data_IF_596087870432
#
_entry.id   IF_596087870432
#
_cell.length_a   1.000
_cell.length_b   1.000
_cell.length_c   1.000
_cell.angle_alpha   90.00
_cell.angle_beta   90.00
_cell.angle_gamma   90.00
#
_symmetry.space_group_name_H-M   'P 1'
#
loop_
_entity.id
_entity.type
_entity.pdbx_description
1 polymer ?
#
# COMPACT_ATOMS: atom_id res chain seq x y z
N UNK A 1 19.13 5.61 60.22
CA UNK A 1 18.43 6.84 60.79
C UNK A 1 18.14 6.64 62.28
N UNK A 2 17.54 5.91 62.59
CA UNK A 2 16.44 5.86 63.60
C UNK A 2 17.25 5.53 64.93
N UNK A 3 18.04 4.70 64.38
CA UNK A 3 19.71 4.20 65.47
C UNK A 3 20.07 5.27 65.51
N UNK A 4 20.81 6.32 65.24
CA UNK A 4 21.70 7.44 65.08
C UNK A 4 20.58 8.24 65.88
N UNK A 5 19.75 8.22 65.72
CA UNK A 5 18.77 9.13 66.74
C UNK A 5 18.84 9.00 67.92
N UNK A 6 18.65 7.52 67.96
CA UNK A 6 18.56 7.32 69.23
C UNK A 6 20.07 7.09 70.04
N UNK A 7 20.93 7.10 69.59
CA UNK A 7 22.34 7.20 69.78
C UNK A 7 22.55 8.64 70.67
N UNK A 8 22.27 9.37 69.65
CA UNK A 8 22.36 11.07 70.02
C UNK A 8 21.33 11.63 71.31
N UNK A 9 20.14 10.72 71.17
CA UNK A 9 19.36 10.72 72.56
C UNK A 9 19.90 10.50 73.85
N UNK A 10 20.55 9.15 73.49
CA UNK A 10 21.46 8.18 74.99
C UNK A 10 22.70 9.02 75.21
N UNK A 11 23.37 9.69 74.28
CA UNK A 11 24.78 10.57 74.40
C UNK A 11 24.29 11.75 75.46
N UNK A 12 22.93 12.90 74.82
CA UNK A 12 22.58 13.60 75.52
C UNK A 12 21.66 13.20 77.22
N UNK A 13 21.51 12.48 76.85
CA UNK A 13 20.93 11.52 78.49
C UNK A 13 22.36 11.38 79.49
N UNK A 14 23.33 10.98 78.94
CA UNK A 14 24.45 10.32 79.38
C UNK A 14 25.47 12.09 80.30
N UNK A 15 25.15 12.48 78.95
CA UNK A 15 25.96 14.39 79.29
C UNK A 15 24.95 14.82 80.60
N UNK A 16 23.47 14.59 80.41
CA UNK A 16 22.81 15.30 81.79
C UNK A 16 23.36 14.91 82.78
N UNK A 17 23.18 13.41 83.19
CA UNK A 17 23.22 12.70 84.09
C UNK A 17 24.59 12.81 85.13
N UNK A 18 25.66 13.41 84.02
CA UNK A 18 27.02 13.86 84.69
C UNK A 18 27.21 15.28 85.03
N UNK A 19 26.45 16.16 84.64
CA UNK A 19 26.33 17.86 84.88
C UNK A 19 25.96 18.01 86.26
N UNK A 20 25.52 17.33 87.14
CA UNK A 20 25.18 17.88 88.29
C UNK A 20 24.03 18.63 89.05
N UNK A 21 23.58 19.55 87.65
CA UNK A 21 23.08 20.75 88.04
C UNK A 21 21.40 20.51 87.97
N UNK A 22 21.30 20.90 89.26
CA UNK A 22 19.64 21.02 89.33
C UNK A 22 18.95 22.43 89.04
N UNK A 23 18.46 22.27 87.82
CA UNK A 23 18.03 22.94 86.92
C UNK A 23 17.12 22.23 85.95
N UNK A 24 16.42 21.02 86.32
CA UNK A 24 15.62 20.61 85.54
C UNK A 24 14.76 20.75 84.52
N UNK A 25 14.09 22.09 84.39
CA UNK A 25 13.29 22.90 84.19
C UNK A 25 14.44 23.57 82.81
N UNK A 26 15.71 23.75 82.52
CA UNK A 26 16.13 24.25 81.53
C UNK A 26 16.47 22.83 80.91
N UNK A 27 17.32 22.38 81.29
CA UNK A 27 17.66 20.58 80.53
C UNK A 27 16.60 19.65 79.91
N UNK A 28 14.99 20.21 81.17
CA UNK A 28 14.14 19.34 80.04
C UNK A 28 13.35 20.61 79.47
N UNK A 29 13.93 22.31 78.92
CA UNK A 29 13.51 22.58 77.94
C UNK A 29 14.30 22.55 76.54
N UNK A 30 15.61 22.57 76.88
CA UNK A 30 17.05 22.14 75.93
C UNK A 30 16.90 20.71 75.07
N UNK A 31 16.24 19.69 76.45
CA UNK A 31 15.56 18.63 75.40
C UNK A 31 14.83 18.62 74.42
N UNK A 32 13.21 19.27 75.07
CA UNK A 32 12.45 19.30 73.97
C UNK A 32 12.51 20.15 73.13
N UNK A 33 13.45 20.99 73.26
CA UNK A 33 13.24 22.03 72.00
C UNK A 33 14.50 20.96 71.14
N UNK A 34 15.59 20.23 71.21
CA UNK A 34 16.56 19.37 70.37
C UNK A 34 15.26 18.81 70.13
N UNK A 35 14.76 17.91 70.90
CA UNK A 35 13.48 16.69 70.06
C UNK A 35 12.71 17.68 69.04
N UNK A 36 12.46 18.67 69.29
CA UNK A 36 11.42 19.32 68.12
C UNK A 36 12.61 20.18 66.81
N UNK A 37 13.55 20.40 67.28
CA UNK A 37 14.68 20.29 66.36
C UNK A 37 14.84 19.13 65.27
N UNK A 38 14.97 18.11 65.52
CA UNK A 38 15.51 16.46 64.97
C UNK A 38 13.99 16.31 64.48
N UNK A 39 12.57 16.68 65.11
CA UNK A 39 11.73 16.09 64.20
C UNK A 39 11.35 17.32 63.00
N UNK A 40 11.84 18.48 62.84
CA UNK A 40 11.31 19.02 62.21
C UNK A 40 12.09 18.82 60.85
N UNK A 41 13.61 18.32 61.42
CA UNK A 41 14.63 18.51 60.51
C UNK A 41 14.30 17.02 59.61
N UNK A 42 13.92 15.98 60.23
CA UNK A 42 13.19 14.26 60.06
C UNK A 42 11.94 14.87 59.19
N UNK A 43 10.93 16.20 59.53
CA UNK A 43 9.99 15.87 58.60
C UNK A 43 10.45 16.78 57.01
N UNK A 44 11.28 17.80 56.93
CA UNK A 44 11.55 18.05 56.03
C UNK A 44 12.88 17.15 55.07
N UNK A 45 13.18 16.35 55.81
CA UNK A 45 13.80 15.17 55.38
C UNK A 45 13.28 14.27 54.75
N UNK A 46 11.85 14.10 55.44
CA UNK A 46 10.52 12.57 54.24
C UNK A 46 10.01 13.75 53.57
N UNK A 47 10.39 14.86 53.53
CA UNK A 47 9.24 16.00 52.07
C UNK A 47 10.25 15.70 50.94
N UNK A 48 11.62 15.90 51.25
CA UNK A 48 12.69 16.05 49.95
C UNK A 48 12.53 14.75 49.49
N UNK A 49 12.50 13.90 50.59
CA UNK A 49 12.90 12.56 49.61
C UNK A 49 11.28 11.81 48.95
N UNK A 50 9.99 12.28 49.54
CA UNK A 50 8.87 12.07 48.79
C UNK A 50 9.14 12.66 47.23
N UNK A 51 9.43 14.45 47.65
CA UNK A 51 9.84 14.88 46.61
C UNK A 51 10.72 14.51 45.21
N UNK A 52 11.89 13.61 45.77
CA UNK A 52 12.87 13.23 44.81
C UNK A 52 12.21 12.22 44.44
N UNK A 53 11.76 11.30 45.01
CA UNK A 53 11.05 9.99 44.30
C UNK A 53 10.03 10.26 43.37
N UNK A 54 8.81 11.25 43.76
CA UNK A 54 8.03 12.07 42.65
C UNK A 54 8.58 12.44 41.53
N UNK A 55 9.88 13.23 41.39
CA UNK A 55 10.31 13.37 40.50
C UNK A 55 11.55 12.58 39.83
N UNK A 56 11.60 11.35 40.39
CA UNK A 56 12.28 10.09 39.98
C UNK A 56 11.52 9.51 39.02
N UNK A 57 9.80 9.31 39.65
CA UNK A 57 9.24 8.44 38.52
C UNK A 57 8.42 9.39 37.56
N UNK A 58 8.77 11.10 37.53
CA UNK A 58 8.43 11.35 36.40
C UNK A 58 8.95 11.65 35.02
N UNK A 59 10.77 11.56 35.65
CA UNK A 59 11.49 11.28 34.82
C UNK A 59 11.80 10.66 34.22
N UNK A 60 11.58 8.97 34.84
CA UNK A 60 11.55 7.89 34.40
C UNK A 60 10.19 7.57 33.06
N UNK A 61 8.93 8.61 33.86
CA UNK A 61 8.20 7.99 32.69
C UNK A 61 8.06 8.39 31.27
N UNK A 62 9.17 10.06 31.43
CA UNK A 62 9.28 10.73 30.51
C UNK A 62 10.41 10.42 29.79
N UNK A 63 11.38 9.57 29.72
CA UNK A 63 12.50 9.24 29.12
C UNK A 63 11.63 7.63 28.52
N UNK A 64 10.88 7.12 29.05
CA UNK A 64 10.00 6.02 28.21
C UNK A 64 9.39 6.21 27.26
N UNK A 65 8.26 7.51 27.55
CA UNK A 65 7.79 8.07 26.87
C UNK A 65 8.45 8.95 25.53
N UNK A 66 9.80 9.44 25.63
CA UNK A 66 10.57 9.50 24.84
C UNK A 66 11.05 8.34 23.74
N UNK A 67 11.38 7.66 24.57
CA UNK A 67 12.11 6.29 23.73
C UNK A 67 11.19 5.53 22.96
N UNK A 68 9.96 5.71 23.49
CA UNK A 68 8.86 5.12 22.63
C UNK A 68 8.70 5.79 21.31
N UNK A 69 8.41 7.09 21.77
CA UNK A 69 8.45 7.68 20.31
C UNK A 69 9.35 7.67 19.25
N UNK A 70 10.39 8.23 19.63
CA UNK A 70 11.70 7.43 18.74
C UNK A 70 11.52 6.66 17.70
N UNK A 71 11.22 5.40 18.75
CA UNK A 71 10.98 3.90 18.57
C UNK A 71 9.90 3.73 16.95
N UNK A 72 8.71 4.35 17.29
CA UNK A 72 7.41 4.43 16.91
C UNK A 72 8.05 5.22 15.05
N UNK A 73 8.49 6.24 15.42
CA UNK A 73 9.10 6.98 14.75
C UNK A 73 10.12 6.88 13.34
N UNK A 74 11.53 5.42 13.88
CA UNK A 74 11.79 4.78 13.29
C UNK A 74 11.11 3.92 12.70
N UNK A 75 10.01 2.86 13.25
CA UNK A 75 9.39 2.11 12.33
C UNK A 75 8.43 2.81 11.26
N UNK A 76 8.42 3.75 11.48
CA UNK A 76 7.45 4.55 10.37
C UNK A 76 8.05 4.94 9.44
N UNK A 77 9.17 5.85 9.74
CA UNK A 77 10.50 5.92 8.81
C UNK A 77 10.40 4.59 7.68
N UNK A 78 10.81 3.47 8.38
CA UNK A 78 11.08 2.31 7.60
C UNK A 78 10.11 1.97 6.86
N UNK A 79 8.75 2.08 6.87
CA UNK A 79 7.30 1.57 6.10
C UNK A 79 7.81 3.16 5.10
N UNK A 80 7.83 4.53 5.29
CA UNK A 80 7.68 4.91 4.15
C UNK A 80 8.78 4.76 3.34
N UNK A 81 9.96 4.63 3.45
CA UNK A 81 10.93 4.61 2.71
C UNK A 81 11.00 3.29 1.90
N UNK A 82 10.22 2.19 2.36
CA UNK A 82 9.93 1.13 1.38
C UNK A 82 8.93 1.70 0.31
N UNK A 83 7.82 2.35 0.47
CA UNK A 83 7.13 3.10 -0.68
C UNK A 83 7.59 3.94 -1.63
N UNK A 84 9.13 4.83 -1.14
CA UNK A 84 9.38 5.37 -1.72
C UNK A 84 10.89 4.61 -2.50
N UNK A 85 11.56 4.09 -1.83
CA UNK A 85 12.49 3.05 -2.61
C UNK A 85 12.24 1.78 -3.61
N UNK A 86 11.69 1.15 -2.95
CA UNK A 86 11.24 0.52 -3.56
C UNK A 86 9.81 0.24 -4.20
N UNK A 87 8.92 0.90 -3.43
CA UNK A 87 7.05 0.45 -3.99
C UNK A 87 7.25 1.43 -5.11
N UNK A 88 6.97 2.73 -5.07
CA UNK A 88 6.76 3.40 -6.26
C UNK A 88 8.11 3.31 -7.31
N UNK A 89 9.03 2.70 -7.61
CA UNK A 89 10.15 2.87 -8.88
C UNK A 89 9.63 1.33 -9.40
N UNK A 90 9.19 0.34 -8.45
CA UNK A 90 8.59 -0.73 -9.12
C UNK A 90 7.06 -0.67 -9.90
N UNK A 91 6.27 0.10 -9.26
CA UNK A 91 4.85 -0.26 -9.11
C UNK A 91 4.88 1.38 -10.76
N UNK A 92 6.26 1.43 -11.01
CA UNK A 92 5.85 2.35 -12.59
C UNK A 92 6.65 1.30 -13.66
N UNK A 93 7.05 0.92 -12.91
CA UNK A 93 7.83 -0.31 -13.96
C UNK A 93 7.54 -1.56 -14.53
N UNK A 94 5.78 -1.99 -13.92
CA UNK A 94 5.20 -2.83 -13.96
C UNK A 94 4.15 -2.49 -15.05
N UNK A 95 4.32 -2.33 -16.06
CA UNK A 95 3.40 -1.73 -17.39
C UNK A 95 2.94 -2.99 -18.28
N UNK A 96 1.58 -3.33 -18.85
CA UNK A 96 1.53 -4.04 -19.77
C UNK A 96 2.30 -4.04 -20.96
N UNK A 97 3.26 -5.14 -21.12
CA UNK A 97 4.33 -5.18 -22.04
C UNK A 97 3.66 -5.51 -23.29
N UNK A 98 4.26 -6.24 -24.67
CA UNK A 98 4.17 -6.37 -26.26
C UNK A 98 3.92 -7.48 -26.08
N UNK A 99 3.72 -8.00 -25.28
CA UNK A 99 3.39 -9.99 -25.87
C UNK A 99 2.90 -10.26 -24.62
N UNK A 100 1.91 -11.67 -24.80
CA UNK A 100 1.07 -12.22 -23.67
C UNK A 100 2.58 -12.77 -22.46
N UNK A 101 3.28 -12.91 -22.54
CA UNK A 101 4.44 -13.56 -21.58
C UNK A 101 4.65 -12.62 -20.69
N UNK A 102 5.28 -11.27 -21.43
CA UNK A 102 5.61 -10.43 -21.21
C UNK A 102 4.67 -9.54 -19.90
N UNK A 103 3.42 -9.73 -20.26
CA UNK A 103 2.10 -9.74 -19.18
C UNK A 103 2.00 -10.64 -18.19
N UNK A 104 2.30 -11.46 -18.19
CA UNK A 104 2.62 -12.44 -17.18
C UNK A 104 3.41 -12.20 -16.39
N UNK A 105 4.78 -12.33 -16.79
CA UNK A 105 5.41 -11.95 -15.83
C UNK A 105 5.53 -10.67 -15.32
N UNK A 106 4.86 -10.03 -16.01
CA UNK A 106 4.36 -8.08 -15.23
C UNK A 106 3.44 -8.31 -13.87
N UNK A 107 2.38 -9.14 -14.18
CA UNK A 107 1.32 -9.79 -13.13
C UNK A 107 1.86 -10.46 -11.98
N UNK A 108 3.16 -11.64 -12.41
CA UNK A 108 3.60 -12.38 -11.10
C UNK A 108 4.23 -10.89 -10.31
N UNK A 109 4.86 -10.14 -10.58
CA UNK A 109 6.07 -8.94 -10.24
C UNK A 109 5.10 -8.38 -9.27
N UNK A 110 3.56 -8.08 -9.89
CA UNK A 110 3.01 -7.15 -9.12
C UNK A 110 2.27 -7.95 -8.62
N UNK A 111 1.83 -9.29 -8.35
CA UNK A 111 1.43 -10.12 -7.30
C UNK A 111 2.39 -9.93 -5.80
N UNK A 112 3.28 -10.48 -6.41
CA UNK A 112 4.54 -10.03 -5.04
C UNK A 112 4.84 -8.79 -4.29
N UNK A 113 4.21 -7.61 -5.16
CA UNK A 113 4.68 -6.09 -4.74
C UNK A 113 3.39 -5.67 -3.45
N UNK A 114 2.10 -6.30 -4.60
CA UNK A 114 0.53 -5.95 -3.49
C UNK A 114 0.97 -7.25 -2.45
N UNK A 115 1.56 -8.25 -2.25
CA UNK A 115 1.83 -9.01 -0.96
C UNK A 115 2.89 -7.91 -0.10
N UNK A 116 3.93 -7.38 -0.45
CA UNK A 116 4.98 -6.75 0.12
C UNK A 116 4.14 -5.45 0.83
N UNK A 117 3.50 -4.82 -0.20
CA UNK A 117 2.63 -3.26 0.49
C UNK A 117 1.33 -4.05 1.78
N UNK A 118 0.99 -4.70 1.01
CA UNK A 118 -0.39 -5.06 2.81
C UNK A 118 1.13 -6.15 3.64
N UNK A 119 1.90 -6.00 3.47
CA UNK A 119 3.25 -6.54 5.00
C UNK A 119 2.88 -4.96 5.37
N UNK A 120 3.15 -3.97 4.91
CA UNK A 120 3.51 -2.82 5.28
C UNK A 120 2.15 -1.88 5.65
N UNK A 121 0.96 -2.01 4.87
CA UNK A 121 0.29 -1.88 5.62
C UNK A 121 -0.48 -2.14 7.13
N UNK A 122 -0.07 -4.01 6.95
CA UNK A 122 0.03 -4.29 8.84
C UNK A 122 0.72 -3.86 9.54
N UNK A 123 1.91 -3.40 9.05
CA UNK A 123 2.91 -2.97 10.21
C UNK A 123 2.16 -1.26 10.58
N UNK A 124 1.96 -0.51 9.71
CA UNK A 124 1.56 0.96 10.11
C UNK A 124 0.29 0.36 11.01
N UNK A 125 -0.55 -0.29 10.28
CA UNK A 125 -1.67 -0.39 11.51
C UNK A 125 -1.62 -1.02 12.72
N UNK A 126 -0.10 -1.45 13.11
CA UNK A 126 0.59 -1.82 14.33
C UNK A 126 0.59 -0.48 14.99
N UNK A 127 1.72 0.30 14.84
CA UNK A 127 2.11 1.09 14.79
C UNK A 127 1.02 2.26 15.48
N UNK A 128 -0.02 2.19 14.24
CA UNK A 128 -1.02 2.84 15.25
C UNK A 128 -1.80 2.33 15.82
N UNK A 129 -1.97 1.34 16.58
CA UNK A 129 -2.20 0.62 17.57
C UNK A 129 -1.44 0.90 19.01
N UNK A 130 -0.03 0.67 18.54
CA UNK A 130 0.75 1.22 19.80
C UNK A 130 0.60 2.50 20.10
N UNK A 131 0.54 3.13 19.20
CA UNK A 131 0.08 4.88 19.54
C UNK A 131 -0.50 5.26 20.17
N UNK A 132 -2.13 4.12 20.31
CA UNK A 132 -3.23 4.33 20.75
C UNK A 132 -3.17 3.75 22.32
N UNK A 133 -2.14 3.04 22.32
CA UNK A 133 -2.15 2.41 23.96
C UNK A 133 -1.16 3.35 24.41
N UNK A 134 -0.29 4.45 24.18
CA UNK A 134 0.51 5.16 25.04
C UNK A 134 -0.45 6.39 25.42
N UNK A 135 -0.69 5.92 26.96
CA UNK A 135 -1.11 6.69 27.69
C UNK A 135 -0.34 8.04 28.22
N UNK A 136 -0.75 9.19 27.47
CA UNK A 136 -0.14 10.45 27.70
C UNK A 136 -0.53 10.67 28.87
N UNK A 137 0.42 11.48 29.90
CA UNK A 137 0.28 12.38 31.03
C UNK A 137 -0.93 13.27 30.72
N UNK A 138 -2.11 12.96 31.64
CA UNK A 138 -3.28 14.08 31.45
C UNK A 138 -2.63 15.94 32.19
N UNK A 139 -2.13 16.88 31.74
CA UNK A 139 -1.64 18.16 32.38
C UNK A 139 -2.64 18.13 33.58
N UNK A 140 -2.06 18.52 34.55
CA UNK A 140 -2.78 18.51 36.18
C UNK A 140 -3.08 19.67 35.99
N UNK A 141 -4.25 20.70 34.98
CA UNK A 141 -4.78 21.72 35.23
C UNK A 141 -5.80 21.78 35.83
N UNK A 142 -6.02 21.54 36.73
CA UNK A 142 -6.92 21.93 37.68
C UNK A 142 -7.60 21.00 39.02
N UNK A 143 -6.88 21.25 39.93
CA UNK A 143 -7.68 20.92 41.01
C UNK A 143 -8.05 21.76 42.20
N UNK A 144 -9.29 21.88 41.68
CA UNK A 144 -10.73 22.59 42.86
C UNK A 144 -10.59 22.03 44.48
N UNK A 145 -10.16 23.23 45.19
CA UNK A 145 -9.94 23.06 46.72
C UNK A 145 -8.64 22.52 47.02
N UNK A 146 -7.90 22.56 47.33
CA UNK A 146 -7.16 23.00 48.52
C UNK A 146 -5.67 23.92 48.15
N UNK A 147 -5.98 24.86 48.90
CA UNK A 147 -4.57 25.99 48.94
C UNK A 147 -3.06 26.08 49.00
N UNK A 148 -2.27 24.92 48.94
CA UNK A 148 -0.93 24.73 49.40
C UNK A 148 -0.58 24.84 47.86
N UNK A 149 0.56 25.16 47.58
CA UNK A 149 1.39 25.60 46.54
C UNK A 149 2.09 24.36 46.52
N UNK A 150 2.06 23.25 45.70
CA UNK A 150 3.15 22.96 45.22
C UNK A 150 4.02 23.21 44.78
N UNK A 151 5.21 22.78 45.28
CA UNK A 151 6.13 23.75 44.54
C UNK A 151 6.49 22.73 42.99
N UNK A 152 5.76 23.48 42.01
CA UNK A 152 5.91 22.83 40.68
C UNK A 152 7.06 23.63 39.99
N UNK A 153 8.35 23.02 39.94
CA UNK A 153 9.25 23.46 39.23
C UNK A 153 8.96 23.83 37.77
N UNK A 154 8.64 25.27 37.64
CA UNK A 154 8.18 25.66 36.24
C UNK A 154 8.36 25.22 34.83
N UNK A 155 9.35 24.89 35.28
CA UNK A 155 11.01 24.83 34.18
C UNK A 155 10.33 23.11 33.23
N UNK A 156 9.81 22.65 33.95
CA UNK A 156 9.75 20.89 33.69
C UNK A 156 8.10 20.61 33.00
N UNK A 157 7.28 21.46 33.46
CA UNK A 157 5.86 21.73 32.74
C UNK A 157 6.30 21.75 30.91
N UNK A 158 6.89 22.20 30.58
CA UNK A 158 6.95 23.02 28.98
C UNK A 158 7.17 21.53 28.30
N UNK A 159 8.59 20.73 29.35
CA UNK A 159 9.08 19.46 28.38
C UNK A 159 7.69 18.30 28.89
N UNK A 160 6.66 18.47 29.41
CA UNK A 160 5.68 17.54 29.06
C UNK A 160 4.91 17.96 27.95
N UNK A 161 4.45 19.41 28.32
CA UNK A 161 4.01 19.67 27.24
C UNK A 161 4.58 19.37 25.31
N UNK A 162 5.59 19.58 25.57
CA UNK A 162 6.71 19.34 24.47
C UNK A 162 6.57 18.13 23.74
N UNK A 163 6.64 16.98 24.57
CA UNK A 163 6.21 15.62 24.74
C UNK A 163 5.28 15.28 23.93
N UNK A 164 4.39 15.71 24.81
CA UNK A 164 2.74 15.15 24.24
C UNK A 164 2.05 16.15 23.10
N UNK A 165 3.11 17.33 22.53
CA UNK A 165 3.12 18.01 21.05
C UNK A 165 3.96 16.92 20.04
N UNK A 166 4.78 16.10 20.39
CA UNK A 166 5.66 15.66 19.58
C UNK A 166 5.15 14.38 19.38
N UNK A 167 4.42 13.51 20.51
CA UNK A 167 3.02 12.97 19.94
C UNK A 167 2.33 12.92 19.45
N UNK A 168 1.97 13.87 19.72
CA UNK A 168 0.59 14.39 18.79
C UNK A 168 1.14 14.61 17.51
N UNK A 169 2.19 15.10 17.04
CA UNK A 169 2.38 15.31 15.65
C UNK A 169 2.79 14.62 14.82
N UNK A 170 3.47 13.26 15.44
CA UNK A 170 4.12 11.87 15.16
C UNK A 170 2.07 11.06 14.73
N UNK A 171 1.08 11.46 15.69
CA UNK A 171 -0.09 10.55 15.24
C UNK A 171 -0.78 11.14 14.03
N UNK A 172 -0.78 12.75 13.85
CA UNK A 172 -1.21 13.01 12.54
C UNK A 172 -0.46 12.66 11.20
N UNK A 173 1.26 12.33 11.32
CA UNK A 173 1.98 11.96 10.20
C UNK A 173 1.49 10.08 9.97
N UNK A 174 1.41 9.68 11.26
CA UNK A 174 0.38 8.20 10.80
C UNK A 174 -0.45 8.59 9.69
N UNK A 175 -1.34 9.13 10.87
CA UNK A 175 -2.54 9.26 10.01
C UNK A 175 -2.44 9.79 8.39
N UNK A 176 -1.50 10.86 8.02
CA UNK A 176 -1.62 11.25 6.47
C UNK A 176 -0.54 10.03 5.59
N UNK A 177 0.10 9.50 6.35
CA UNK A 177 0.69 8.08 5.61
C UNK A 177 -0.78 6.84 5.35
N UNK A 178 -1.07 6.88 6.12
CA UNK A 178 -2.05 5.85 6.38
C UNK A 178 -2.86 6.08 5.19
N UNK A 179 -3.42 7.51 4.74
CA UNK A 179 -3.65 7.68 3.53
C UNK A 179 -3.00 7.59 2.07
N UNK A 180 -1.70 7.83 1.90
CA UNK A 180 -0.87 7.15 1.14
C UNK A 180 -0.74 5.89 0.73
N UNK A 181 -0.97 5.10 1.81
CA UNK A 181 -0.79 3.47 1.94
C UNK A 181 -2.03 2.82 1.11
N UNK A 182 -3.22 3.36 1.14
CA UNK A 182 -4.35 3.27 0.63
C UNK A 182 -4.25 3.26 -0.51
N UNK A 183 -3.68 4.91 -1.22
CA UNK A 183 -4.01 5.48 -2.03
C UNK A 183 -2.88 4.19 -3.41
N UNK A 184 -1.88 3.91 -2.84
CA UNK A 184 -0.61 3.12 -3.34
C UNK A 184 -1.47 1.93 -3.78
N UNK A 185 -1.72 1.47 -2.73
CA UNK A 185 -2.33 -0.23 -2.78
C UNK A 185 -3.63 0.09 -3.92
N UNK A 186 -4.65 1.09 -4.02
CA UNK A 186 -5.85 1.30 -5.10
C UNK A 186 -4.93 1.57 -6.60
N UNK A 187 -3.90 1.84 -6.40
CA UNK A 187 -3.02 2.25 -7.80
C UNK A 187 -2.56 0.93 -8.01
N UNK A 188 -2.09 -0.02 -7.17
CA UNK A 188 -1.85 -1.72 -7.93
C UNK A 188 -2.89 -2.51 -7.85
N UNK A 189 -3.46 -1.95 -7.62
CA UNK A 189 -5.09 -2.89 -7.76
C UNK A 189 -5.54 -2.37 -9.38
N UNK A 190 -5.24 -1.16 -9.68
CA UNK A 190 -6.40 -0.84 -10.72
C UNK A 190 -4.74 -1.15 -11.86
N UNK A 191 -3.77 -1.38 -11.00
CA UNK A 191 -2.69 -1.91 -12.44
C UNK A 191 -2.83 -3.81 -12.69
N UNK A 192 -3.21 -4.00 -11.76
CA UNK A 192 -3.65 -5.57 -11.52
C UNK A 192 -4.75 -5.73 -12.41
N UNK A 193 -5.52 -4.69 -12.66
CA UNK A 193 -6.71 -4.78 -13.81
C UNK A 193 -6.50 -4.39 -14.70
N UNK A 194 -5.77 -3.56 -15.32
CA UNK A 194 -5.25 -3.61 -16.62
C UNK A 194 -4.53 -4.48 -17.18
N UNK A 195 -3.58 -5.05 -16.23
CA UNK A 195 -2.41 -6.04 -16.57
C UNK A 195 -3.60 -6.98 -16.83
N UNK A 196 -4.39 -8.18 -16.33
CA UNK A 196 -5.34 -9.11 -16.12
C UNK A 196 -6.39 -9.23 -17.39
N UNK A 197 -6.85 -7.58 -17.89
CA UNK A 197 -7.16 -7.31 -19.12
C UNK A 197 -6.70 -7.41 -20.06
N UNK A 198 -5.17 -7.11 -20.27
CA UNK A 198 -3.94 -7.44 -21.20
C UNK A 198 -3.37 -8.32 -21.60
N UNK A 199 -3.95 -9.43 -20.44
CA UNK A 199 -3.64 -11.01 -20.58
C UNK A 199 -4.54 -11.98 -21.19
N UNK A 200 -5.85 -10.94 -20.83
CA UNK A 200 -7.31 -11.58 -21.39
C UNK A 200 -6.98 -11.49 -22.85
N UNK A 201 -6.76 -10.56 -23.45
CA UNK A 201 -6.59 -9.95 -24.82
C UNK A 201 -5.33 -10.31 -25.34
N UNK A 202 -4.35 -10.75 -25.46
CA UNK A 202 -3.19 -11.61 -25.45
C UNK A 202 -3.84 -12.98 -25.81
N UNK A 203 -4.09 -13.46 -24.99
CA UNK A 203 -4.57 -14.78 -24.87
C UNK A 203 -5.45 -15.05 -26.00
N UNK A 204 -6.72 -14.10 -25.56
CA UNK A 204 -7.57 -14.43 -26.84
C UNK A 204 -7.36 -14.30 -28.18
N UNK A 205 -6.79 -13.03 -28.62
CA UNK A 205 -6.41 -12.78 -29.99
C UNK A 205 -5.68 -13.60 -30.55
N UNK A 206 -4.17 -14.13 -29.55
CA UNK A 206 -3.17 -15.56 -30.07
C UNK A 206 -4.30 -16.38 -30.89
N UNK A 207 -4.99 -17.05 -29.81
CA UNK A 207 -5.42 -18.23 -30.10
C UNK A 207 -6.64 -17.99 -31.33
N UNK A 208 -7.48 -16.80 -31.54
CA UNK A 208 -7.70 -16.74 -32.60
C UNK A 208 -6.99 -16.31 -33.69
N UNK A 209 -6.11 -16.08 -34.05
CA UNK A 209 -5.27 -15.79 -35.11
C UNK A 209 -4.51 -17.38 -35.25
N UNK A 210 -4.36 -17.61 -34.36
CA UNK A 210 -3.82 -19.26 -34.64
C UNK A 210 -4.75 -19.92 -35.21
N UNK A 211 -6.25 -20.10 -34.96
CA UNK A 211 -7.53 -20.95 -35.40
C UNK A 211 -7.94 -20.16 -36.88
N UNK A 212 -7.73 -19.02 -37.41
CA UNK A 212 -7.57 -18.16 -38.48
C UNK A 212 -6.32 -18.45 -39.62
N UNK A 213 -5.37 -18.78 -39.10
CA UNK A 213 -3.98 -19.19 -40.02
C UNK A 213 -4.24 -20.80 -40.39
N UNK A 214 -4.50 -21.62 -39.34
CA UNK A 214 -4.80 -23.05 -39.51
C UNK A 214 -6.12 -22.89 -40.58
N UNK A 215 -6.78 -22.38 -40.65
CA UNK A 215 -7.91 -22.20 -41.31
C UNK A 215 -7.57 -21.88 -42.66
N UNK A 216 -6.77 -20.67 -43.03
CA UNK A 216 -6.00 -20.14 -44.21
C UNK A 216 -5.35 -21.39 -44.78
N UNK A 217 -4.95 -21.54 -44.62
CA UNK A 217 -3.74 -22.90 -44.72
C UNK A 217 -4.80 -24.05 -45.52
N UNK A 218 -6.04 -24.48 -44.47
CA UNK A 218 -6.94 -25.44 -45.11
C UNK A 218 -7.77 -25.22 -46.06
N UNK A 219 -7.80 -23.42 -46.20
CA UNK A 219 -8.80 -23.06 -47.27
C UNK A 219 -7.94 -23.15 -48.81
N UNK A 220 -6.54 -22.57 -48.12
CA UNK A 220 -5.35 -22.47 -49.45
C UNK A 220 -4.91 -24.11 -50.27
N UNK A 221 -5.01 -25.13 -49.11
CA UNK A 221 -4.53 -26.46 -49.83
C UNK A 221 -6.01 -27.03 -50.41
N UNK A 222 -7.02 -26.74 -50.07
CA UNK A 222 -8.79 -26.99 -50.79
C UNK A 222 -8.31 -26.54 -51.78
N UNK A 223 -7.84 -25.16 -51.78
CA UNK A 223 -8.44 -24.73 -53.58
C UNK A 223 -7.20 -24.78 -54.35
N UNK A 224 -5.88 -25.63 -53.52
CA UNK A 224 -5.12 -26.32 -54.54
C UNK A 224 -5.57 -27.74 -55.46
N UNK A 225 -5.69 -28.46 -54.32
CA UNK A 225 -6.20 -29.62 -54.95
C UNK A 225 -7.85 -30.00 -55.62
N UNK A 226 -8.52 -29.03 -54.89
CA UNK A 226 -9.94 -28.88 -56.13
C UNK A 226 -10.22 -27.90 -56.75
N UNK A 227 -9.53 -27.65 -58.07
CA UNK A 227 -9.55 -26.45 -58.91
C UNK A 227 -11.27 -26.07 -59.64
N UNK A 228 -11.88 -27.40 -59.28
CA UNK A 228 -13.35 -27.20 -59.81
C UNK A 228 -14.45 -27.42 -59.25
N UNK A 229 -14.59 -27.55 -57.82
CA UNK A 229 -15.48 -27.29 -57.51
C UNK A 229 -16.25 -26.59 -55.75
N UNK A 230 -17.19 -26.56 -55.30
CA UNK A 230 -17.56 -25.45 -54.61
C UNK A 230 -16.93 -26.03 -52.87
N UNK A 231 -16.74 -24.76 -52.21
CA UNK A 231 -15.29 -24.97 -50.67
C UNK A 231 -16.03 -25.65 -49.81
N UNK A 232 -15.83 -26.39 -49.44
CA UNK A 232 -17.02 -27.07 -48.07
C UNK A 232 -17.77 -25.97 -46.95
N UNK A 233 -18.66 -25.85 -46.88
CA UNK A 233 -19.96 -25.15 -46.12
C UNK A 233 -19.28 -25.00 -45.16
N UNK A 234 -18.82 -25.92 -44.39
CA UNK A 234 -17.67 -26.09 -42.90
C UNK A 234 -16.96 -25.13 -42.76
N UNK A 235 -16.04 -24.66 -43.64
CA UNK A 235 -15.24 -23.72 -43.85
C UNK A 235 -15.65 -22.34 -43.82
N UNK A 236 -16.66 -22.51 -44.45
CA UNK A 236 -16.80 -20.51 -44.17
C UNK A 236 -17.98 -20.89 -43.52
N UNK A 237 -18.64 -21.37 -42.88
CA UNK A 237 -19.03 -21.52 -41.78
C UNK A 237 -18.39 -21.37 -40.25
N UNK A 238 -17.00 -21.63 -40.45
CA UNK A 238 -16.08 -21.82 -38.94
C UNK A 238 -15.44 -20.61 -39.43
N UNK A 239 -15.37 -19.95 -40.42
CA UNK A 239 -14.49 -18.44 -40.78
C UNK A 239 -15.60 -17.24 -39.93
N UNK A 240 -16.59 -17.57 -40.68
CA UNK A 240 -18.02 -16.92 -40.35
C UNK A 240 -18.03 -16.65 -38.58
N UNK A 241 -17.46 -17.86 -37.62
CA UNK A 241 -17.73 -17.99 -36.38
C UNK A 241 -16.27 -17.43 -35.63
N UNK A 242 -15.29 -17.74 -36.07
CA UNK A 242 -14.05 -17.21 -35.72
C UNK A 242 -14.03 -15.57 -35.71
N UNK A 243 -14.71 -14.76 -37.02
CA UNK A 243 -15.14 -13.76 -37.52
C UNK A 243 -16.21 -12.72 -36.39
N UNK A 244 -16.75 -13.59 -35.81
CA UNK A 244 -17.93 -13.32 -34.80
C UNK A 244 -16.96 -12.83 -33.41
N UNK A 245 -15.47 -13.01 -32.99
CA UNK A 245 -15.02 -12.90 -31.96
C UNK A 245 -14.26 -11.66 -32.13
N UNK A 246 -13.85 -11.03 -33.00
CA UNK A 246 -13.31 -9.63 -33.60
C UNK A 246 -14.14 -8.56 -32.52
N UNK A 247 -15.11 -8.45 -32.61
CA UNK A 247 -15.68 -7.63 -31.86
C UNK A 247 -15.37 -7.02 -30.61
N UNK A 248 -15.01 -8.61 -30.51
CA UNK A 248 -15.23 -8.99 -28.46
C UNK A 248 -13.59 -7.79 -27.60
N UNK A 249 -12.84 -8.67 -28.97
CA UNK A 249 -11.54 -8.25 -28.75
C UNK A 249 -11.15 -6.34 -28.77
N UNK A 250 -11.85 -5.77 -29.89
CA UNK A 250 -11.91 -4.53 -29.88
C UNK A 250 -12.66 -4.02 -28.61
N UNK A 251 -13.85 -4.05 -28.35
CA UNK A 251 -14.09 -3.83 -26.89
C UNK A 251 -13.07 -4.08 -25.70
N UNK A 252 -12.47 -4.73 -25.59
CA UNK A 252 -11.32 -5.26 -24.81
C UNK A 252 -10.31 -4.39 -24.90
N UNK A 253 -9.82 -4.15 -25.76
CA UNK A 253 -8.84 -2.68 -26.37
C UNK A 253 -9.21 -1.32 -26.04
N UNK A 254 -10.76 -1.51 -25.86
CA UNK A 254 -11.77 -0.05 -25.84
C UNK A 254 -11.21 0.26 -24.46
N UNK A 255 -11.83 -0.68 -23.79
CA UNK A 255 -11.99 -0.89 -21.99
C UNK A 255 -10.29 -0.69 -21.94
N UNK A 256 -9.63 -1.34 -22.04
CA UNK A 256 -8.09 -0.92 -21.76
C UNK A 256 -7.50 0.59 -21.73
N UNK A 257 -8.01 1.01 -23.00
CA UNK A 257 -7.80 2.43 -23.57
C UNK A 257 -8.30 3.42 -22.85
N UNK A 258 -9.63 3.21 -22.30
CA UNK A 258 -10.38 3.89 -21.29
C UNK A 258 -9.96 3.99 -19.97
N UNK A 259 -9.15 2.96 -19.57
CA UNK A 259 -8.77 2.77 -18.53
C UNK A 259 -7.75 3.65 -17.83
N UNK A 260 -8.66 4.72 -17.30
CA UNK A 260 -7.77 5.91 -16.87
C UNK A 260 -7.22 5.99 -15.44
N UNK A 261 -6.00 6.24 -15.01
CA UNK A 261 -5.65 6.17 -13.68
C UNK A 261 -6.05 7.17 -12.61
N UNK A 262 -7.50 6.72 -12.93
CA UNK A 262 -8.54 7.84 -11.66
C UNK A 262 -7.83 7.95 -10.10
N UNK A 263 -6.57 8.42 -9.69
CA UNK A 263 -6.64 8.38 -8.53
C UNK A 263 -4.68 9.26 -8.29
N UNK A 264 -4.99 10.62 -8.99
CA UNK A 264 -3.72 12.05 -8.62
C UNK A 264 -4.41 12.74 -7.69
N UNK A 265 -3.94 12.69 -6.55
CA UNK A 265 -3.46 13.66 -5.50
C UNK A 265 -2.30 13.78 -4.85
N UNK A 266 -1.15 14.53 -5.27
CA UNK A 266 -0.02 14.98 -5.36
C UNK A 266 0.10 13.87 -4.10
N UNK A 267 1.55 13.51 -4.14
CA UNK A 267 2.43 12.78 -2.86
C UNK A 267 3.30 13.83 -1.97
N UNK A 268 2.04 14.41 -1.17
CA UNK A 268 2.53 15.99 -0.34
C UNK A 268 3.44 14.69 0.82
N UNK A 269 4.69 13.88 0.93
CA UNK A 269 5.41 14.27 1.38
C UNK A 269 6.89 13.83 0.92
N UNK A 270 7.14 15.20 0.44
CA UNK A 270 8.63 16.02 0.27
C UNK A 270 9.37 15.23 -0.90
N UNK A 271 8.73 14.51 -2.16
CA UNK A 271 9.78 14.38 -3.43
C UNK A 271 9.08 14.95 -4.68
N UNK A 272 9.91 15.10 -5.79
CA UNK A 272 9.95 15.86 -7.00
C UNK A 272 8.81 15.34 -7.67
N UNK A 273 7.81 15.99 -8.84
CA UNK A 273 7.16 16.01 -9.29
C UNK A 273 7.45 14.78 -10.33
N UNK A 274 7.25 13.86 -10.57
CA UNK A 274 6.72 12.71 -11.64
C UNK A 274 5.85 13.15 -12.36
N UNK A 275 6.15 12.36 -13.45
CA UNK A 275 5.52 12.68 -14.80
C UNK A 275 3.99 12.41 -14.82
N UNK A 276 3.27 13.90 -15.66
CA UNK A 276 1.76 13.72 -15.87
C UNK A 276 0.58 12.80 -15.67
N UNK A 277 -0.57 12.72 -15.58
CA UNK A 277 -1.47 11.65 -15.38
C UNK A 277 -1.05 10.17 -17.05
N UNK A 278 -0.40 9.53 -17.09
CA UNK A 278 -0.34 8.68 -18.52
C UNK A 278 -1.29 8.03 -17.77
N UNK A 279 -1.97 7.24 -19.45
CA UNK A 279 -2.71 6.15 -19.83
C UNK A 279 -2.35 5.16 -18.97
N UNK A 280 -3.53 3.99 -18.72
CA UNK A 280 -2.90 2.95 -17.71
C UNK A 280 -2.19 2.03 -18.70
N UNK A 281 -2.96 2.14 -19.90
CA UNK A 281 -2.09 1.15 -21.37
C UNK A 281 -0.69 2.01 -21.92
N UNK A 282 0.31 1.90 -21.69
CA UNK A 282 1.82 2.45 -22.11
C UNK A 282 1.06 2.57 -23.62
N UNK A 283 1.64 3.73 -24.84
CA UNK A 283 2.01 3.68 -26.18
C UNK A 283 2.42 2.55 -26.78
N UNK A 284 3.40 1.65 -26.31
CA UNK A 284 3.98 0.91 -26.65
C UNK A 284 2.99 -0.51 -26.85
N UNK A 285 2.37 -0.53 -25.44
CA UNK A 285 1.52 -1.79 -25.63
C UNK A 285 0.44 -1.71 -26.37
N UNK A 286 -0.51 -0.55 -26.46
CA UNK A 286 -1.68 -0.14 -27.64
C UNK A 286 -1.05 0.05 -28.89
N UNK A 287 -0.12 -0.04 -29.21
CA UNK A 287 0.54 -0.12 -30.30
C UNK A 287 0.61 -1.69 -31.37
N UNK A 288 0.96 -2.59 -29.77
CA UNK A 288 1.48 -3.88 -30.50
C UNK A 288 0.13 -4.67 -30.22
N UNK A 289 -0.86 -4.17 -29.20
CA UNK A 289 -2.37 -5.02 -29.31
C UNK A 289 -2.97 -4.69 -30.61
N UNK A 290 -2.89 -3.26 -31.47
CA UNK A 290 -3.58 -2.86 -32.90
C UNK A 290 -3.17 -3.05 -33.31
N UNK A 291 -1.71 -3.44 -33.79
CA UNK A 291 -1.40 -4.01 -34.90
C UNK A 291 -1.87 -5.90 -34.61
N UNK A 292 -1.72 -6.95 -33.73
CA UNK A 292 -2.42 -7.76 -33.59
C UNK A 292 -3.86 -7.84 -33.78
N UNK A 293 -4.52 -6.93 -33.63
CA UNK A 293 -6.14 -6.52 -34.47
C UNK A 293 -6.02 -6.18 -36.01
N UNK A 294 -4.86 -5.67 -36.11
CA UNK A 294 -4.36 -5.77 -38.02
C UNK A 294 -4.57 -6.81 -38.50
N UNK A 295 -3.68 -7.64 -37.64
CA UNK A 295 -3.32 -8.96 -38.38
C UNK A 295 -4.44 -9.96 -38.03
N UNK A 296 -4.85 -10.21 -37.31
CA UNK A 296 -6.53 -10.97 -37.22
C UNK A 296 -7.30 -10.42 -38.38
N UNK A 297 -7.57 -8.82 -39.10
CA UNK A 297 -8.24 -8.67 -39.99
C UNK A 297 -7.94 -9.44 -41.16
N UNK A 298 -6.60 -8.68 -40.90
CA UNK A 298 -6.22 -9.24 -42.44
C UNK A 298 -6.00 -10.45 -42.89
N UNK A 299 -5.62 -11.26 -41.81
CA UNK A 299 -5.82 -12.77 -42.24
C UNK A 299 -7.30 -13.00 -42.09
N UNK A 300 -8.26 -12.76 -41.79
CA UNK A 300 -9.73 -12.94 -42.42
C UNK A 300 -9.97 -12.10 -43.44
N UNK A 301 -9.43 -11.28 -43.97
CA UNK A 301 -9.43 -10.53 -45.33
C UNK A 301 -9.09 -11.50 -46.47
N UNK A 302 -7.92 -12.19 -46.35
CA UNK A 302 -7.55 -12.96 -47.24
C UNK A 302 -8.05 -14.57 -46.98
N UNK A 303 -8.67 -15.15 -46.18
CA UNK A 303 -9.74 -16.15 -45.90
C UNK A 303 -10.98 -15.65 -47.19
N UNK A 304 -11.64 -14.49 -46.70
CA UNK A 304 -12.65 -14.14 -47.35
C UNK A 304 -12.80 -14.24 -48.83
N UNK A 305 -11.35 -13.58 -49.23
CA UNK A 305 -10.83 -13.63 -50.70
C UNK A 305 -10.75 -14.58 -51.34
N UNK A 306 -9.92 -15.80 -50.78
CA UNK A 306 -10.60 -17.19 -50.99
C UNK A 306 -11.81 -17.84 -51.17
N UNK A 307 -12.47 -17.60 -49.95
CA UNK A 307 -14.18 -18.21 -50.47
C UNK A 307 -14.65 -17.25 -51.74
N UNK A 308 -14.38 -16.11 -52.02
CA UNK A 308 -15.35 -15.27 -53.09
C UNK A 308 -14.93 -15.64 -54.26
N UNK A 309 -13.35 -15.86 -54.25
CA UNK A 309 -12.79 -16.56 -55.51
C UNK A 309 -13.34 -17.86 -56.15
N UNK A 310 -13.74 -18.69 -55.34
CA UNK A 310 -14.64 -20.25 -55.25
C UNK A 310 -15.71 -19.67 -55.54
N UNK A 311 -16.28 -19.19 -55.25
CA UNK A 311 -17.71 -18.81 -55.71
C UNK A 311 -18.06 -18.46 -56.97
N UNK A 312 -17.05 -17.52 -57.43
CA UNK A 312 -16.74 -17.04 -58.37
C UNK A 312 -16.71 -17.70 -59.58
N UNK A 313 -16.13 -19.21 -59.44
CA UNK A 313 -15.80 -20.10 -60.56
C UNK A 313 -16.69 -20.92 -60.40
N UNK A 314 -17.30 -21.07 -59.39
CA UNK A 314 -18.72 -22.36 -60.02
C UNK A 314 -20.07 -21.32 -60.27
N UNK A 315 -19.87 -20.30 -59.91
CA UNK A 315 -20.89 -19.58 -61.27
C UNK A 315 -20.63 -19.93 -62.61
N UNK A 316 -19.45 -19.53 -62.74
CA UNK A 316 -19.26 -19.77 -64.42
C UNK A 316 -19.23 -21.07 -65.04
N UNK A 317 -18.71 -21.83 -64.06
CA UNK A 317 -18.61 -23.50 -64.69
C UNK A 317 -20.15 -24.13 -64.58
N UNK A 318 -21.12 -23.77 -63.55
CA UNK A 318 -22.61 -23.80 -63.80
C UNK A 318 -23.30 -23.62 -65.21
N UNK A 319 -23.11 -21.83 -65.18
CA UNK A 319 -23.39 -21.18 -66.18
C UNK A 319 -22.69 -21.68 -67.92
N UNK A 320 -21.62 -21.99 -67.96
CA UNK A 320 -20.73 -23.12 -68.98
C UNK A 320 -21.49 -24.37 -69.06
N UNK A 321 -21.44 -24.95 -67.88
CA UNK A 321 -22.57 -26.50 -68.25
C UNK A 321 -23.76 -26.00 -68.73
N UNK A 322 -24.43 -25.45 -68.30
CA UNK A 322 -26.41 -24.76 -68.45
C UNK A 322 -26.15 -24.49 -69.98
N UNK A 323 -25.21 -23.65 -70.46
CA UNK A 323 -25.02 -23.39 -71.74
C UNK A 323 -24.36 -24.81 -73.23
N UNK A 324 -23.43 -25.56 -72.33
CA UNK A 324 -23.25 -26.71 -73.34
C UNK A 324 -24.39 -28.23 -73.31
N UNK A 325 -25.03 -27.92 -71.87
CA UNK A 325 -26.58 -28.83 -72.16
C UNK A 325 -27.66 -28.11 -73.49
N UNK A 326 -27.24 -26.95 -73.25
CA UNK A 326 -28.29 -26.51 -74.21
C UNK A 326 -27.80 -26.56 -75.66
N UNK A 327 -26.61 -26.91 -76.08
CA UNK A 327 -26.01 -26.63 -77.25
C UNK A 327 -26.22 -27.99 -77.83
N UNK A 328 -25.86 -29.11 -77.04
CA UNK A 328 -26.23 -30.44 -77.06
C UNK A 328 -27.87 -30.89 -77.41
N UNK A 329 -28.37 -30.17 -76.56
CA UNK A 329 -29.92 -30.54 -77.13
C UNK A 329 -30.37 -29.82 -77.99
N UNK A 330 -29.51 -29.30 -78.61
CA UNK A 330 -30.34 -28.37 -80.05
C UNK A 330 -29.41 -29.26 -81.15
N UNK A 331 -28.02 -30.23 -80.92
CA UNK A 331 -27.86 -30.93 -82.10
C UNK A 331 -27.90 -31.65 -82.30
N UNK A 332 -29.50 -32.51 -80.97
CA UNK A 332 -29.63 -33.93 -81.68
C UNK A 332 -31.53 -33.61 -82.18
N UNK A 333 -31.93 -32.85 -82.29
CA UNK A 333 -33.39 -32.25 -83.62
C UNK A 333 -32.91 -32.32 -84.51
#
# INVERSE_FOLDING_TARGET
MLEAANDALELLAHMANHTGQSDDSNLARACAEARERIASVTSAANEARRAAEVAWFRRKRLLYLRLVVVKLESEHERIINWFSEHGEPQLTSLVPGTNLEDCEIAMEKLMGLLSDAREMQRAHSRLMQQTHQITLPHSPHSSPTTGQPVFTFAEDGDVEVEVQSTYMDLVRRFSTSEKYIWEFIDRLEARRRCLHTSIIFYSEATVLLQCLRDLENQLQSTAAEKSAGPLPQDLVRRLSELELGVPGLKETLVELRTGVDEMHLSPSMGAPIGPSPGTMLPPHSDAAMTRLLNEIEQTILRCRKVCVEFQGRDTTDQTFRSIDERLTAVSHN
#
